data_IF_932363244273
#
_entry.id   IF_932363244273
#
_cell.length_a   1.000
_cell.length_b   1.000
_cell.length_c   1.000
_cell.angle_alpha   90.00
_cell.angle_beta   90.00
_cell.angle_gamma   90.00
#
_symmetry.space_group_name_H-M   'P 1'
#
loop_
_entity.id
_entity.type
_entity.pdbx_description
1 polymer ?
#
# COMPACT_ATOMS: atom_id res chain seq x y z
N UNK A 1 -14.13 -4.08 -7.82
CA UNK A 1 -13.20 -2.83 -6.72
C UNK A 1 -11.91 -2.81 -6.54
N UNK A 2 -11.21 -4.24 -6.38
CA UNK A 2 -9.98 -4.11 -6.46
C UNK A 2 -9.29 -3.27 -7.75
N UNK A 3 -9.89 -3.76 -8.83
CA UNK A 3 -9.21 -3.70 -10.07
C UNK A 3 -8.97 -1.93 -10.20
N UNK A 4 -10.32 -1.04 -9.67
CA UNK A 4 -10.27 0.32 -9.68
C UNK A 4 -8.89 0.58 -8.72
N UNK A 5 -8.82 -0.27 -7.43
CA UNK A 5 -7.83 0.73 -6.60
C UNK A 5 -6.28 0.71 -7.30
N UNK A 6 -6.51 -0.67 -8.45
CA UNK A 6 -4.65 -0.98 -9.07
C UNK A 6 -5.12 -0.02 -10.34
N UNK A 7 -6.04 0.09 -10.77
CA UNK A 7 -5.74 1.03 -11.94
C UNK A 7 -5.69 2.51 -11.58
N UNK A 8 -6.46 3.40 -10.28
CA UNK A 8 -6.24 4.62 -9.63
C UNK A 8 -4.34 4.56 -9.73
N UNK A 9 -3.69 3.25 -9.16
CA UNK A 9 -2.14 2.99 -8.86
C UNK A 9 -1.51 3.54 -9.94
N UNK A 10 -1.93 2.73 -10.95
CA UNK A 10 -1.56 2.90 -12.34
C UNK A 10 -1.98 4.56 -13.11
N UNK A 11 -2.87 5.37 -12.65
CA UNK A 11 -2.92 6.71 -13.23
C UNK A 11 -2.35 7.19 -12.88
N UNK A 12 -1.79 6.97 -11.74
CA UNK A 12 -1.48 8.24 -10.43
C UNK A 12 0.16 7.83 -11.06
N UNK A 13 0.50 6.69 -11.14
CA UNK A 13 2.31 6.57 -11.96
C UNK A 13 2.34 7.17 -12.85
N UNK A 14 1.17 6.69 -14.55
CA UNK A 14 1.03 7.54 -15.13
C UNK A 14 0.98 9.19 -15.08
N UNK A 15 0.70 10.06 -14.28
CA UNK A 15 0.89 11.12 -13.78
C UNK A 15 1.97 11.94 -14.10
N UNK A 16 1.89 12.92 -15.10
CA UNK A 16 3.19 13.53 -15.45
C UNK A 16 3.60 14.26 -14.39
N UNK A 17 2.71 14.66 -13.29
CA UNK A 17 3.03 15.94 -12.13
C UNK A 17 3.23 15.31 -10.90
N UNK A 18 2.65 14.20 -10.83
CA UNK A 18 3.39 13.02 -9.93
C UNK A 18 4.97 12.83 -9.96
N UNK A 19 5.16 11.97 -10.93
CA UNK A 19 6.12 11.58 -11.58
C UNK A 19 7.15 13.32 -11.93
N UNK A 20 6.78 13.92 -12.68
CA UNK A 20 7.51 15.10 -12.89
C UNK A 20 7.79 15.84 -11.70
N UNK A 21 6.98 16.16 -10.71
CA UNK A 21 7.23 16.44 -9.11
C UNK A 21 8.24 15.65 -8.51
N UNK A 22 8.62 14.53 -8.61
CA UNK A 22 9.48 14.04 -7.81
C UNK A 22 10.58 14.24 -8.57
N UNK A 23 10.62 14.18 -10.35
CA UNK A 23 11.98 14.66 -10.94
C UNK A 23 12.54 16.22 -10.65
N UNK A 24 11.41 16.92 -10.71
CA UNK A 24 12.33 18.34 -9.93
C UNK A 24 12.33 18.43 -9.27
N UNK A 25 12.14 17.87 -7.98
CA UNK A 25 12.43 17.75 -6.88
C UNK A 25 14.39 17.18 -6.57
N UNK A 26 13.91 16.13 -7.29
CA UNK A 26 15.58 15.78 -7.86
C UNK A 26 16.75 16.24 -8.11
N UNK A 27 16.12 16.82 -9.19
CA UNK A 27 17.04 18.13 -10.15
C UNK A 27 17.29 18.84 -9.32
N UNK A 28 16.59 20.13 -9.00
CA UNK A 28 16.40 21.29 -8.20
C UNK A 28 17.03 20.84 -6.93
N UNK A 29 16.45 20.44 -6.11
CA UNK A 29 17.06 20.41 -4.96
C UNK A 29 18.53 19.08 -4.53
N UNK A 30 18.99 18.27 -5.83
CA UNK A 30 19.74 17.67 -5.51
C UNK A 30 19.87 16.69 -4.55
N UNK A 31 18.31 16.03 -4.11
CA UNK A 31 18.08 15.11 -3.03
C UNK A 31 17.61 13.89 -3.36
N UNK A 32 18.17 12.55 -2.73
CA UNK A 32 17.97 11.58 -2.78
C UNK A 32 17.05 11.02 -3.70
N UNK A 33 16.58 10.26 -4.35
CA UNK A 33 15.32 9.85 -5.50
C UNK A 33 14.47 9.48 -3.90
N UNK A 34 14.62 8.33 -3.39
CA UNK A 34 13.96 8.20 -1.82
C UNK A 34 13.31 8.90 -0.98
N UNK A 35 14.04 10.18 -1.10
CA UNK A 35 13.29 11.51 -0.19
C UNK A 35 12.85 12.67 -1.16
N UNK A 36 12.48 12.34 -2.80
CA UNK A 36 12.16 13.35 -3.18
C UNK A 36 10.45 12.18 -3.14
N UNK A 37 10.61 11.08 -3.86
CA UNK A 37 9.16 10.42 -3.49
C UNK A 37 8.50 10.81 -2.42
N UNK A 38 9.05 10.73 -1.31
CA UNK A 38 8.94 10.95 0.02
C UNK A 38 8.10 12.33 0.22
N UNK A 39 8.74 13.54 -0.12
CA UNK A 39 8.10 14.29 0.27
C UNK A 39 7.43 14.63 -0.82
N UNK A 40 7.27 14.58 -2.15
CA UNK A 40 6.04 14.74 -3.14
C UNK A 40 4.67 13.87 -2.62
N UNK A 41 5.09 12.62 -2.36
CA UNK A 41 3.94 11.56 -1.22
C UNK A 41 3.63 12.35 -0.50
N UNK A 42 4.46 12.90 0.69
CA UNK A 42 3.46 13.56 1.72
C UNK A 42 2.87 14.70 1.34
N UNK A 43 3.07 15.81 0.21
CA UNK A 43 2.25 16.65 0.00
C UNK A 43 0.68 16.17 -0.61
N UNK A 44 1.05 15.62 -1.64
CA UNK A 44 -0.40 14.79 -2.06
C UNK A 44 -1.03 14.18 -0.68
N UNK A 45 -0.56 13.34 0.08
CA UNK A 45 -1.67 12.53 1.36
C UNK A 45 -2.06 13.81 2.05
N UNK A 46 -0.85 14.89 2.53
CA UNK A 46 -1.72 15.78 3.33
C UNK A 46 -2.86 16.75 2.13
N UNK A 47 -3.13 16.75 1.23
CA UNK A 47 -4.01 17.70 0.88
C UNK A 47 -5.04 16.61 1.03
N UNK A 48 -4.82 15.24 0.13
CA UNK A 48 -5.99 14.11 0.21
C UNK A 48 -6.58 14.05 2.02
N UNK A 49 -5.92 14.19 3.00
CA UNK A 49 -6.08 14.28 4.16
C UNK A 49 -6.96 15.35 4.72
N UNK A 50 -6.55 16.43 4.13
CA UNK A 50 -7.23 17.81 4.39
C UNK A 50 -8.28 17.58 3.92
N UNK A 51 -9.28 16.96 3.48
CA UNK A 51 -10.17 16.92 2.61
C UNK A 51 -11.26 16.23 3.30
N UNK A 52 -12.31 16.88 3.86
CA UNK A 52 -13.49 16.08 4.48
C UNK A 52 -14.25 14.87 4.14
N UNK A 53 -13.86 14.70 2.88
CA UNK A 53 -14.36 13.45 1.87
C UNK A 53 -13.64 12.21 2.42
N UNK A 54 -14.86 11.47 3.12
CA UNK A 54 -14.25 9.61 3.17
C UNK A 54 -13.48 9.12 2.04
N UNK A 55 -13.91 9.26 0.43
CA UNK A 55 -13.61 8.60 -0.36
C UNK A 55 -12.04 9.19 -0.66
N UNK A 56 -11.61 10.61 -0.58
CA UNK A 56 -10.43 10.85 -0.51
C UNK A 56 -9.37 10.61 0.49
N UNK A 57 -9.99 10.38 1.44
CA UNK A 57 -9.12 9.94 2.97
C UNK A 57 -8.74 8.15 2.49
N UNK A 58 -9.10 7.44 1.86
CA UNK A 58 -9.30 6.43 1.24
C UNK A 58 -8.34 6.63 0.14
N UNK A 59 -8.14 7.51 -1.17
CA UNK A 59 -7.45 7.40 -1.84
C UNK A 59 -5.67 7.73 -1.43
N UNK A 60 -5.91 8.89 -0.10
CA UNK A 60 -4.51 9.18 0.84
C UNK A 60 -3.74 8.13 1.20
N UNK A 61 -4.63 6.90 1.54
CA UNK A 61 -4.00 5.71 2.18
C UNK A 61 -3.38 5.29 0.88
N UNK A 62 -4.29 4.71 -0.26
CA UNK A 62 -3.74 4.35 -1.55
C UNK A 62 -2.30 5.02 -2.03
N UNK A 63 -2.47 5.88 -2.72
CA UNK A 63 -1.30 6.78 -2.50
C UNK A 63 0.40 6.84 -1.34
N UNK A 64 -0.62 6.60 -0.53
CA UNK A 64 1.00 6.47 0.53
C UNK A 64 1.42 4.62 0.60
N UNK A 65 0.52 3.86 0.13
CA UNK A 65 1.13 2.34 -0.51
C UNK A 65 1.88 2.14 -1.68
N UNK A 66 1.47 2.82 -2.62
CA UNK A 66 2.11 3.04 -3.96
C UNK A 66 3.96 3.82 -3.99
N UNK A 67 3.43 4.82 -2.66
CA UNK A 67 4.75 5.37 -2.96
C UNK A 67 5.61 4.82 -2.00
N UNK A 68 5.50 3.95 -0.88
CA UNK A 68 5.99 2.97 -0.30
C UNK A 68 6.66 1.72 -0.87
N UNK A 69 5.82 1.45 -1.71
CA UNK A 69 6.41 0.20 -2.70
C UNK A 69 7.24 1.06 -4.15
N UNK A 70 7.57 2.20 -4.26
CA UNK A 70 8.31 2.85 -5.36
C UNK A 70 9.80 2.86 -4.64
N UNK A 71 9.69 3.48 -2.88
CA UNK A 71 10.81 3.65 -2.44
C UNK A 71 11.58 1.87 -1.70
N UNK A 72 10.70 0.83 -1.55
CA UNK A 72 10.47 -0.43 -1.59
C UNK A 72 11.68 -0.79 -3.00
N UNK A 73 11.23 -0.30 -4.03
CA UNK A 73 12.00 -1.00 -5.33
C UNK A 73 13.45 -0.15 -5.53
N UNK A 74 13.29 1.41 -4.83
CA UNK A 74 14.12 2.08 -5.17
C UNK A 74 15.28 1.40 -4.52
N UNK A 75 14.57 1.06 -3.09
CA UNK A 75 16.24 0.45 -1.94
C UNK A 75 16.18 -0.59 -2.49
N UNK A 76 16.15 -1.56 -3.34
CA UNK A 76 16.55 -2.81 -4.41
C UNK A 76 15.46 -3.91 -3.46
N UNK A 77 14.83 -3.45 -2.25
CA UNK A 77 13.93 -4.23 -1.75
C UNK A 77 12.36 -4.66 -2.06
N UNK A 78 12.34 -4.46 -3.52
CA UNK A 78 10.91 -4.21 -4.53
C UNK A 78 10.79 -5.67 -4.82
N UNK A 79 11.40 -6.75 -3.99
CA UNK A 79 10.34 -7.88 -4.73
C UNK A 79 10.26 -8.78 -3.65
N UNK A 80 9.34 -9.77 -3.01
CA UNK A 80 9.67 -10.78 -1.84
C UNK A 80 9.68 -10.35 -0.26
N UNK A 81 9.30 -9.13 -0.23
CA UNK A 81 9.02 -8.80 1.37
C UNK A 81 7.97 -10.12 1.90
N UNK A 82 6.71 -10.21 0.73
CA UNK A 82 5.74 -11.11 1.01
C UNK A 82 6.11 -12.56 0.33
N UNK A 83 7.18 -13.07 -0.19
CA UNK A 83 7.55 -14.05 -0.46
C UNK A 83 7.64 -15.32 1.02
N UNK A 84 6.19 -15.29 0.64
CA UNK A 84 5.84 -16.57 1.59
C UNK A 84 6.60 -18.15 1.25
N UNK A 85 8.09 -18.66 1.21
CA UNK A 85 8.56 -19.87 0.79
C UNK A 85 7.78 -21.07 1.78
N UNK A 86 7.51 -21.03 2.72
CA UNK A 86 7.29 -22.03 3.88
C UNK A 86 5.33 -22.02 3.84
N UNK A 87 5.07 -23.18 3.96
CA UNK A 87 3.36 -23.91 3.58
C UNK A 87 3.33 -23.86 5.36
N UNK A 88 2.37 -23.50 5.61
CA UNK A 88 1.21 -23.48 7.15
C UNK A 88 1.81 -22.27 7.78
N UNK A 89 2.23 -21.28 6.79
CA UNK A 89 2.37 -19.81 7.83
C UNK A 89 1.51 -19.01 7.98
N UNK A 90 1.12 -18.26 9.42
CA UNK A 90 0.30 -17.26 9.50
C UNK A 90 0.97 -15.98 9.60
N UNK A 91 0.15 -14.84 8.75
CA UNK A 91 0.93 -13.57 8.76
C UNK A 91 0.60 -13.18 9.83
N UNK A 92 1.25 -12.03 10.20
CA UNK A 92 1.43 -10.89 11.14
C UNK A 92 1.76 -9.64 11.08
N UNK A 93 0.80 -8.70 10.65
CA UNK A 93 1.36 -7.21 10.55
C UNK A 93 0.74 -6.26 11.30
N UNK A 94 0.80 -5.26 11.22
CA UNK A 94 0.17 -4.02 11.93
C UNK A 94 -1.15 -3.74 11.25
N UNK A 95 -0.95 -3.80 9.57
CA UNK A 95 -1.91 -3.72 8.88
C UNK A 95 -1.40 -4.38 8.03
N UNK A 96 -2.87 -4.47 6.56
CA UNK A 96 -2.15 -5.31 5.15
C UNK A 96 -2.93 -4.35 4.41
N UNK A 97 -2.22 -3.98 3.71
CA UNK A 97 -3.30 -3.57 2.50
C UNK A 97 -3.20 -4.03 1.46
N UNK A 98 -4.48 -3.83 0.36
CA UNK A 98 -5.11 -4.74 -1.01
C UNK A 98 -3.77 -4.96 -1.65
N UNK A 99 -3.02 -4.55 -2.07
CA UNK A 99 -1.97 -4.64 -2.25
C UNK A 99 -0.77 -6.29 -1.77
N UNK A 100 -1.13 -6.12 -0.64
CA UNK A 100 -0.32 -7.34 0.10
C UNK A 100 -1.16 -8.64 0.46
N UNK A 101 -2.52 -8.31 0.62
CA UNK A 101 -3.50 -9.50 0.54
C UNK A 101 -3.53 -10.41 -1.25
N UNK A 102 -3.37 -9.32 -2.53
CA UNK A 102 -3.41 -9.76 -3.32
C UNK A 102 -1.98 -10.54 -3.73
N UNK A 103 -0.97 -10.74 -3.26
CA UNK A 103 0.29 -11.38 -3.32
C UNK A 103 0.18 -12.28 -2.13
N UNK A 104 -0.28 -12.75 -1.70
CA UNK A 104 -0.37 -13.55 -0.81
C UNK A 104 -0.71 -15.02 -1.05
N UNK A 105 -0.23 -15.88 -1.06
CA UNK A 105 -0.07 -17.46 -1.64
C UNK A 105 -0.97 -18.02 -0.79
N UNK A 106 -2.45 -18.33 -1.48
CA UNK A 106 -3.46 -19.33 -0.31
C UNK A 106 -2.62 -20.87 -0.17
N UNK A 107 -1.93 -21.22 -0.90
CA UNK A 107 -1.45 -22.54 -0.74
C UNK A 107 -0.98 -22.79 0.70
N UNK A 108 -0.09 -21.62 0.95
CA UNK A 108 1.32 -21.21 1.82
C UNK A 108 0.45 -20.90 3.31
N UNK A 109 -0.54 -19.61 3.11
CA UNK A 109 -1.10 -19.00 4.36
C UNK A 109 -2.08 -19.94 4.60
N UNK A 110 -1.87 -20.05 5.83
CA UNK A 110 -3.64 -20.83 6.88
C UNK A 110 -4.16 -19.95 7.93
N UNK A 111 -3.60 -18.60 7.58
CA UNK A 111 -4.36 -17.40 8.17
C UNK A 111 -3.57 -16.11 8.83
N UNK A 112 -4.09 -15.41 9.10
CA UNK A 112 -3.45 -13.87 9.40
C UNK A 112 -4.18 -12.84 10.17
N UNK A 113 -3.19 -11.86 11.42
CA UNK A 113 -3.35 -11.04 12.23
C UNK A 113 -2.90 -9.46 12.14
N UNK A 114 -4.05 -8.66 11.93
CA UNK A 114 -3.78 -7.57 11.83
C UNK A 114 -4.39 -6.65 13.27
N UNK A 115 -3.45 -5.71 13.56
CA UNK A 115 -3.24 -4.93 14.62
C UNK A 115 -4.66 -3.69 14.71
N UNK A 116 -4.18 -3.38 13.38
CA UNK A 116 -5.62 -2.43 12.34
C UNK A 116 -6.35 -2.82 12.03
N UNK A 117 -7.85 -2.62 11.78
CA UNK A 117 -8.89 -2.85 10.84
C UNK A 117 -10.49 -3.41 11.83
N UNK A 118 -11.44 -2.88 11.11
CA UNK A 118 -12.76 -3.15 11.53
C UNK A 118 -13.35 -4.09 10.72
N UNK A 119 -14.39 -5.01 11.24
CA UNK A 119 -15.09 -5.40 10.73
C UNK A 119 -15.90 -5.46 8.89
N UNK A 120 -15.56 -4.03 8.84
CA UNK A 120 -15.57 -3.36 7.39
C UNK A 120 -14.31 -3.15 6.66
N UNK A 121 -12.77 -3.37 7.27
CA UNK A 121 -11.72 -3.05 6.53
C UNK A 121 -11.39 -3.66 5.46
N UNK A 122 -10.88 -3.47 4.20
CA UNK A 122 -10.51 -4.16 3.49
C UNK A 122 -9.59 -5.69 3.87
N UNK A 123 -8.95 -5.54 4.72
CA UNK A 123 -8.46 -7.01 5.27
C UNK A 123 -9.40 -7.69 6.11
N UNK A 124 -10.46 -7.16 6.24
CA UNK A 124 -11.26 -8.09 6.47
C UNK A 124 -12.41 -8.57 5.73
N UNK A 125 -12.91 -8.04 4.51
CA UNK A 125 -13.29 -8.63 3.80
C UNK A 125 -12.27 -9.17 2.67
N UNK A 126 -11.39 -8.85 2.23
CA UNK A 126 -10.60 -9.57 1.77
C UNK A 126 -10.78 -10.96 2.56
N UNK A 127 -10.45 -11.63 4.12
CA UNK A 127 -10.37 -12.41 4.54
C UNK A 127 -11.18 -13.52 3.96
N UNK A 128 -12.71 -12.88 4.18
CA UNK A 128 -13.75 -13.58 3.73
C UNK A 128 -14.11 -14.01 2.28
N UNK A 129 -13.72 -13.07 1.54
CA UNK A 129 -13.19 -13.44 -0.01
C UNK A 129 -11.68 -14.80 -0.21
N UNK A 130 -10.86 -14.84 0.47
CA UNK A 130 -9.83 -15.78 0.15
C UNK A 130 -10.35 -16.92 1.08
N UNK A 131 -11.70 -17.01 2.14
CA UNK A 131 -11.91 -18.15 2.96
C UNK A 131 -10.49 -18.68 3.86
N UNK A 132 -9.93 -17.45 4.01
CA UNK A 132 -8.62 -17.39 5.10
C UNK A 132 -9.05 -16.86 6.80
N UNK A 133 -9.03 -17.92 7.79
CA UNK A 133 -8.88 -17.34 8.85
C UNK A 133 -8.53 -16.13 9.42
N UNK A 134 -8.76 -15.05 9.99
CA UNK A 134 -8.19 -13.71 9.94
C UNK A 134 -8.80 -13.41 11.36
N UNK A 135 -8.09 -12.50 12.09
CA UNK A 135 -8.15 -11.55 13.07
C UNK A 135 -7.88 -10.00 12.89
N UNK A 136 -8.85 -9.09 13.48
CA UNK A 136 -8.36 -7.93 12.64
C UNK A 136 -9.09 -7.06 13.73
N UNK A 137 -7.89 -6.00 14.39
CA UNK A 137 -8.25 -4.94 15.39
C UNK A 137 -7.92 -5.86 16.80
N UNK A 138 -6.34 -6.12 16.65
CA UNK A 138 -6.13 -6.91 17.64
C UNK A 138 -5.81 -5.41 19.08
N UNK A 139 -5.97 -4.81 18.49
CA UNK A 139 -5.67 -3.60 19.53
C UNK A 139 -7.20 -2.66 20.00
#
# INVERSE_FOLDING_TARGET
HEAQVFEAHLTLLDDPEFTGGMLLEIESNSINAMRAVEGVTNTFVMIFDSMEDEYMKERAADIKDVSKRIIANLAGKGGDAFAITEANTVVVAHDLTPSDTAQLDRSKVVGFLTNIGGRTSHSAIMARTLEIPAIVGLK
#
